data_IF_824393718451
#
_entry.id   IF_824393718451
#
_cell.length_a   1.000
_cell.length_b   1.000
_cell.length_c   1.000
_cell.angle_alpha   90.00
_cell.angle_beta   90.00
_cell.angle_gamma   90.00
#
_symmetry.space_group_name_H-M   'P 1'
#
loop_
_entity.id
_entity.type
_entity.pdbx_description
1 polymer ?
#
# COMPACT_ATOMS: atom_id res chain seq x y z
N UNK A 1 4.88 -5.11 -7.30
CA UNK A 1 3.96 -3.98 -7.13
C UNK A 1 2.80 -4.64 -8.56
N UNK A 2 1.67 -5.08 -7.83
CA UNK A 2 0.61 -5.52 -8.76
C UNK A 2 -0.54 -4.47 -9.18
N UNK A 3 -1.14 -4.37 -9.91
CA UNK A 3 -2.71 -3.75 -10.68
C UNK A 3 -3.34 -4.06 -11.45
N UNK A 4 -4.98 -3.84 -11.08
CA UNK A 4 -5.64 -4.43 -11.15
C UNK A 4 -5.62 -4.60 -12.89
N UNK A 5 -5.54 -5.47 -13.79
CA UNK A 5 -6.09 -5.94 -15.08
C UNK A 5 -4.55 -5.58 -15.58
N UNK A 6 -3.34 -5.58 -14.90
CA UNK A 6 -1.82 -5.60 -15.36
C UNK A 6 -1.26 -6.50 -15.04
N UNK A 7 -0.50 -7.16 -16.22
CA UNK A 7 0.98 -8.21 -15.19
C UNK A 7 1.89 -7.37 -13.97
N UNK A 8 1.80 -8.48 -13.02
CA UNK A 8 2.44 -7.95 -11.53
C UNK A 8 3.96 -7.28 -12.45
N UNK A 9 4.38 -6.24 -11.55
CA UNK A 9 5.86 -5.69 -12.27
C UNK A 9 6.76 -5.38 -10.70
N UNK A 10 8.45 -5.67 -11.11
CA UNK A 10 9.10 -5.92 -10.33
C UNK A 10 9.24 -3.91 -11.05
N UNK A 11 9.30 -2.86 -9.68
CA UNK A 11 9.27 -1.62 -9.98
C UNK A 11 11.25 -1.46 -9.92
N UNK A 12 11.60 -1.78 -8.74
CA UNK A 12 13.36 -1.86 -7.96
C UNK A 12 13.69 -2.78 -7.15
N UNK A 13 14.94 -2.85 -7.67
CA UNK A 13 15.49 -3.42 -5.74
C UNK A 13 15.83 -2.50 -5.40
N UNK A 14 15.55 -1.96 -4.00
CA UNK A 14 15.88 -1.07 -3.09
C UNK A 14 16.74 -1.40 -1.81
N UNK A 15 17.97 -1.06 -2.08
CA UNK A 15 18.98 -1.32 -0.91
C UNK A 15 18.68 -0.76 0.66
N UNK A 16 19.19 -0.92 1.53
CA UNK A 16 18.74 -0.90 2.79
C UNK A 16 19.13 1.29 2.66
N UNK A 17 18.76 1.76 3.78
CA UNK A 17 18.26 2.77 3.43
C UNK A 17 18.20 3.76 2.05
N UNK A 18 17.72 2.94 1.18
CA UNK A 18 17.56 3.58 -0.29
C UNK A 18 15.75 3.92 -0.62
N UNK A 19 15.76 4.89 -1.58
CA UNK A 19 14.42 4.98 -1.75
C UNK A 19 14.28 5.06 -3.15
N UNK A 20 13.01 5.07 -3.69
CA UNK A 20 12.41 5.16 -4.94
C UNK A 20 11.17 5.96 -5.05
N UNK A 21 11.34 6.91 -6.51
CA UNK A 21 9.56 7.51 -6.49
C UNK A 21 8.77 6.89 -7.35
N UNK A 22 7.63 6.90 -7.73
CA UNK A 22 6.86 6.24 -9.16
C UNK A 22 5.86 7.74 -8.69
N UNK A 23 5.25 7.87 -9.84
CA UNK A 23 4.09 9.09 -10.38
C UNK A 23 3.03 7.61 -10.38
N UNK A 24 2.16 7.98 -9.97
CA UNK A 24 0.54 7.12 -10.07
C UNK A 24 -0.26 8.16 -10.75
N UNK A 25 -0.75 7.52 -12.07
CA UNK A 25 -1.68 8.11 -12.77
C UNK A 25 -3.10 7.80 -12.40
N UNK A 26 -4.27 8.79 -12.56
CA UNK A 26 -5.36 8.79 -12.18
C UNK A 26 -6.03 7.59 -12.65
N UNK A 27 -6.66 6.76 -12.18
CA UNK A 27 -7.09 5.39 -12.37
C UNK A 27 -6.52 4.39 -12.10
N UNK A 28 -5.04 4.68 -11.17
CA UNK A 28 -4.50 3.64 -10.67
C UNK A 28 -5.30 2.43 -9.84
N UNK A 29 -5.41 1.48 -9.44
CA UNK A 29 -5.75 0.67 -8.60
C UNK A 29 -4.47 -0.36 -8.70
N UNK A 30 -4.09 -0.70 -7.21
CA UNK A 30 -3.22 -1.90 -7.25
C UNK A 30 -2.28 -1.85 -5.87
N UNK A 31 -1.12 -2.34 -5.34
CA UNK A 31 -0.67 -2.38 -4.40
C UNK A 31 0.97 -2.79 -4.62
N UNK A 32 2.00 -2.21 -3.42
CA UNK A 32 2.93 -2.36 -3.29
C UNK A 32 3.37 -3.06 -2.25
N UNK A 33 4.70 -4.03 -2.67
CA UNK A 33 4.62 -4.91 -1.67
C UNK A 33 6.58 -5.63 -1.69
N UNK A 34 6.57 -5.87 -0.57
CA UNK A 34 7.94 -6.89 -0.82
C UNK A 34 8.08 -8.24 -1.28
N UNK A 35 8.67 -8.89 -2.31
CA UNK A 35 8.49 -9.83 -2.96
C UNK A 35 7.71 -9.84 -4.42
N UNK A 36 7.96 -11.50 -4.45
CA UNK A 36 6.79 -11.82 -6.01
C UNK A 36 5.63 -12.41 -4.95
N UNK A 37 4.45 -12.76 -5.70
CA UNK A 37 3.18 -13.68 -6.19
C UNK A 37 2.49 -12.89 -5.01
N UNK A 38 1.13 -13.26 -4.13
CA UNK A 38 0.20 -12.78 -3.41
C UNK A 38 -0.39 -13.64 -2.14
N UNK A 39 0.48 -13.74 -1.48
CA UNK A 39 0.51 -15.07 -0.57
C UNK A 39 1.72 -14.95 0.65
N UNK A 40 1.89 -14.68 2.15
CA UNK A 40 2.68 -14.41 2.85
C UNK A 40 3.17 -13.33 2.82
N UNK A 41 2.70 -12.05 2.17
CA UNK A 41 2.73 -10.78 1.58
C UNK A 41 2.38 -9.77 2.37
N UNK A 42 3.08 -8.83 2.78
CA UNK A 42 2.05 -7.14 3.69
C UNK A 42 1.75 -6.72 2.16
N UNK A 43 0.63 -5.60 2.16
CA UNK A 43 0.33 -5.22 1.07
C UNK A 43 0.39 -3.75 1.46
N UNK A 44 0.63 -2.78 0.46
CA UNK A 44 -0.01 -1.25 1.21
C UNK A 44 -0.82 -1.04 -0.44
N UNK A 45 -1.70 -1.02 0.31
CA UNK A 45 -2.95 -0.86 -1.13
C UNK A 45 -3.58 0.80 -1.71
N UNK A 46 -3.70 1.11 -2.79
CA UNK A 46 -3.88 2.09 -3.32
C UNK A 46 -4.35 2.29 -4.51
N UNK A 47 -5.96 3.06 -4.38
CA UNK A 47 -6.86 3.22 -5.85
C UNK A 47 -6.90 5.33 -5.70
N UNK A 48 -6.42 5.51 -7.22
CA UNK A 48 -6.07 6.84 -7.07
C UNK A 48 -7.42 6.97 -8.26
N UNK A 49 -8.56 7.37 -7.68
CA UNK A 49 -10.08 7.81 -8.54
C UNK A 49 -9.89 8.72 -9.76
N UNK A 50 -10.67 8.27 -10.77
CA UNK A 50 -11.17 8.98 -12.16
C UNK A 50 -12.28 10.07 -11.33
N UNK A 51 -13.28 9.68 -10.86
CA UNK A 51 -14.50 10.27 -10.68
C UNK A 51 -15.61 11.37 -9.50
N UNK A 52 -14.02 10.87 -8.38
CA UNK A 52 -14.46 12.03 -7.22
C UNK A 52 -13.24 12.75 -6.83
N UNK A 53 -11.74 12.10 -7.67
CA UNK A 53 -10.98 13.14 -7.29
C UNK A 53 -10.01 12.30 -5.90
N UNK A 54 -10.95 11.73 -5.52
CA UNK A 54 -10.37 10.71 -4.15
C UNK A 54 -9.08 9.94 -4.20
N UNK A 55 -8.49 9.59 -3.29
CA UNK A 55 -7.42 8.88 -3.50
C UNK A 55 -7.82 7.59 -2.13
N UNK A 56 -8.27 6.38 -2.25
CA UNK A 56 -8.51 5.01 -1.10
C UNK A 56 -7.05 4.59 -1.34
N UNK A 57 -7.06 4.41 0.21
CA UNK A 57 -5.30 3.23 1.04
C UNK A 57 -5.51 2.77 1.71
N UNK A 58 -4.76 1.73 2.33
CA UNK A 58 -5.07 1.38 3.44
C UNK A 58 -3.76 -0.14 3.12
N UNK A 59 -3.16 -0.32 4.53
CA UNK A 59 -2.50 -1.55 4.58
C UNK A 59 -3.37 -3.13 4.75
N UNK A 60 -2.66 -3.95 4.18
CA UNK A 60 -3.58 -5.39 4.00
C UNK A 60 -2.71 -6.28 4.85
N UNK A 61 -2.86 -7.38 5.48
CA UNK A 61 -2.33 -8.62 5.82
C UNK A 61 -3.44 -9.66 5.66
N UNK A 62 -4.30 -9.56 4.91
CA UNK A 62 -5.40 -10.70 4.43
C UNK A 62 -4.38 -11.59 3.80
N UNK A 63 -3.39 -11.54 3.09
CA UNK A 63 -2.69 -12.46 2.13
C UNK A 63 -1.55 -12.86 2.91
N UNK A 64 -1.10 -12.62 4.39
CA UNK A 64 -0.43 -12.97 4.93
C UNK A 64 0.89 -11.88 5.92
N UNK A 65 2.10 -12.10 6.04
CA UNK A 65 2.63 -10.94 6.46
C UNK A 65 4.25 -11.56 6.04
N UNK A 66 5.02 -10.72 5.66
CA UNK A 66 6.63 -10.93 5.66
C UNK A 66 7.28 -9.58 5.96
N UNK A 67 6.99 -8.50 5.78
CA UNK A 67 8.12 -7.10 5.93
C UNK A 67 6.96 -6.41 6.75
N UNK A 68 7.51 -6.05 7.86
CA UNK A 68 6.83 -4.58 8.52
C UNK A 68 6.80 -3.20 7.08
N UNK A 69 6.01 -2.67 7.50
CA UNK A 69 5.25 -1.55 6.65
C UNK A 69 5.09 -0.58 7.53
N UNK A 70 5.19 0.65 7.25
CA UNK A 70 4.86 1.96 7.51
C UNK A 70 4.32 2.71 6.46
N UNK A 71 3.36 3.57 6.62
CA UNK A 71 2.59 4.55 5.18
C UNK A 71 2.58 5.83 6.13
N UNK A 72 3.31 6.96 5.69
CA UNK A 72 2.63 8.12 5.99
C UNK A 72 2.05 8.83 4.47
N UNK A 73 1.19 9.03 4.93
CA UNK A 73 0.15 9.97 3.88
C UNK A 73 0.14 11.38 4.34
N UNK A 74 -0.43 12.36 2.49
CA UNK A 74 -0.09 13.50 2.63
C UNK A 74 -1.18 14.59 3.88
N UNK A 75 -2.41 13.38 4.25
CA UNK A 75 -3.52 14.31 5.18
C UNK A 75 -2.70 13.78 6.37
N UNK A 76 -1.13 13.71 6.75
CA UNK A 76 -0.56 12.88 7.97
C UNK A 76 -1.20 11.64 8.82
N UNK A 77 -2.12 10.98 7.95
CA UNK A 77 -2.42 10.16 8.53
C UNK A 77 -0.91 8.75 8.56
N UNK A 78 -0.67 8.23 9.65
CA UNK A 78 0.35 7.38 10.07
C UNK A 78 -0.41 5.50 9.96
N UNK A 79 0.09 4.80 9.41
CA UNK A 79 -0.62 3.46 9.07
C UNK A 79 0.51 2.65 9.66
N UNK A 80 0.83 1.62 10.40
CA UNK A 80 1.55 0.62 10.85
C UNK A 80 1.28 -0.99 11.05
N UNK A 81 1.95 -1.39 10.03
CA UNK A 81 1.75 -3.01 9.95
C UNK A 81 3.11 -3.74 10.59
N UNK A 82 3.60 -3.63 12.13
CA UNK A 82 4.63 -4.51 12.18
C UNK A 82 4.52 -6.11 12.73
N UNK A 83 3.29 -6.61 12.44
CA UNK A 83 2.88 -7.91 12.43
C UNK A 83 2.04 -8.24 11.91
N UNK A 84 1.25 -9.70 11.63
CA UNK A 84 0.55 -10.00 10.98
C UNK A 84 -1.06 -10.35 11.85
N UNK A 85 -1.36 -9.31 12.91
CA UNK A 85 -2.41 -8.70 13.77
C UNK A 85 -2.32 -7.26 14.09
N UNK A 86 -1.60 -6.97 12.77
CA UNK A 86 -1.80 -5.24 13.26
C UNK A 86 -2.90 -4.41 13.16
N UNK A 87 -3.16 -3.58 13.99
CA UNK A 87 -4.46 -3.11 14.27
C UNK A 87 -4.90 -1.99 13.46
N UNK A 88 -3.80 -1.56 12.28
CA UNK A 88 -4.36 -0.72 11.24
C UNK A 88 -4.07 -0.95 9.76
N UNK A 89 -3.99 -2.74 9.79
CA UNK A 89 -4.20 -3.26 8.77
C UNK A 89 -5.45 -4.39 8.59
N UNK A 90 -6.06 -4.31 7.23
CA UNK A 90 -7.24 -5.23 7.12
C UNK A 90 -6.25 -6.88 7.25
N UNK A 91 -7.39 -7.50 8.56
CA UNK A 91 -6.62 -8.62 8.91
C UNK A 91 -8.03 -9.78 8.08
N UNK A 92 -9.50 -9.44 7.65
CA UNK A 92 -10.26 -9.93 6.47
C UNK A 92 -11.03 -9.39 5.92
N UNK A 93 -11.41 -9.29 4.81
CA UNK A 93 -11.83 -8.83 3.60
C UNK A 93 -12.85 -7.56 3.96
N UNK A 94 -13.69 -7.43 5.11
CA UNK A 94 -15.15 -6.74 5.21
C UNK A 94 -14.55 -6.00 6.54
N UNK A 95 -13.50 -5.84 7.05
CA UNK A 95 -13.03 -4.47 7.90
C UNK A 95 -13.05 -3.25 7.09
N UNK A 96 -14.25 -2.55 6.61
CA UNK A 96 -14.27 -1.54 5.65
C UNK A 96 -13.39 0.01 7.17
N UNK A 97 -13.30 -0.19 8.26
CA UNK A 97 -12.96 0.73 8.82
C UNK A 97 -11.58 1.06 8.47
N UNK A 98 -10.78 -0.11 7.76
CA UNK A 98 -9.51 0.07 7.44
C UNK A 98 -9.20 0.91 6.22
N UNK A 99 -9.92 1.26 5.35
CA UNK A 99 -9.88 2.09 4.69
C UNK A 99 -9.91 3.66 4.46
N UNK A 100 -8.71 4.41 4.35
CA UNK A 100 -8.77 5.49 4.27
C UNK A 100 -8.37 6.49 3.28
N UNK A 101 -9.51 7.64 3.35
CA UNK A 101 -9.84 8.22 1.60
C UNK A 101 -9.00 9.89 1.98
N UNK A 102 -8.49 10.19 0.93
CA UNK A 102 -7.77 11.60 1.22
C UNK A 102 -8.66 12.34 -0.57
N UNK A 103 -9.58 13.52 -0.11
CA UNK A 103 -9.57 14.39 -1.39
C UNK A 103 -8.00 14.95 -1.77
N UNK A 104 -7.53 14.65 -3.20
CA UNK A 104 -6.63 15.26 -3.87
C UNK A 104 -5.44 14.41 -3.82
N UNK A 105 -4.33 14.97 -4.41
CA UNK A 105 -3.02 14.44 -4.67
C UNK A 105 -2.40 14.77 -3.58
N UNK A 106 -0.96 13.54 -3.62
CA UNK A 106 -0.13 14.07 -2.60
C UNK A 106 0.62 12.74 -2.70
N UNK A 107 1.92 12.96 -1.88
CA UNK A 107 2.70 12.38 -1.48
C UNK A 107 2.93 11.48 -0.20
N UNK A 108 2.83 9.76 -0.85
CA UNK A 108 2.67 8.87 0.34
C UNK A 108 4.45 8.02 0.16
N UNK A 109 4.61 8.04 1.19
CA UNK A 109 5.97 7.34 1.97
C UNK A 109 5.81 6.18 2.57
N UNK A 110 6.21 4.87 1.60
CA UNK A 110 5.84 3.43 2.12
C UNK A 110 7.15 3.61 2.26
N UNK A 111 7.15 3.36 3.63
CA UNK A 111 8.54 2.54 4.44
C UNK A 111 8.97 1.10 4.87
N UNK A 112 9.18 0.27 4.13
CA UNK A 112 9.84 -0.99 4.75
C UNK A 112 11.07 -1.15 5.46
N UNK A 113 10.72 -1.61 6.91
CA UNK A 113 11.76 -2.03 8.24
C UNK A 113 11.91 -3.31 7.91
N UNK A 114 13.44 -3.44 7.82
CA UNK A 114 14.12 -4.89 8.00
C UNK A 114 14.92 -4.49 9.42
#
# INVERSE_FOLDING_TARGET
>A
MTQNNVAPKLLATIPTGGSRAYQLPKGFAGNFKHGWGGKGVTLFEISVQTHDANTYYDLSVIDGFNVPMKVYAPDRTRLEALHSSAPDAYLYPTDDTKTHGLQGDGRFVVVFEW
#
